data_IF_057758080991
#
_entry.id   IF_057758080991
#
_cell.length_a   1.000
_cell.length_b   1.000
_cell.length_c   1.000
_cell.angle_alpha   90.00
_cell.angle_beta   90.00
_cell.angle_gamma   90.00
#
_symmetry.space_group_name_H-M   'P 1'
#
loop_
_entity.id
_entity.type
_entity.pdbx_description
1 polymer ?
#
# COMPACT_ATOMS: atom_id res chain seq x y z
N UNK A 1 -17.88 65.46 44.47
CA UNK A 1 -18.47 63.94 43.71
C UNK A 1 -18.89 63.75 42.05
N UNK A 2 -17.54 63.82 41.57
CA UNK A 2 -17.65 63.41 39.69
C UNK A 2 -18.13 62.41 39.33
N UNK A 3 -18.71 62.20 38.76
CA UNK A 3 -19.16 60.95 38.03
C UNK A 3 -18.47 61.32 36.76
N UNK A 4 -18.00 60.13 36.12
CA UNK A 4 -17.28 60.01 34.94
C UNK A 4 -18.34 59.20 34.19
N UNK A 5 -18.11 59.75 32.66
CA UNK A 5 -18.96 59.54 31.20
C UNK A 5 -18.40 58.28 30.87
N UNK A 6 -19.78 57.36 30.88
CA UNK A 6 -19.30 55.98 29.88
C UNK A 6 -18.71 56.11 28.26
N UNK A 7 -18.06 55.53 28.19
CA UNK A 7 -17.02 55.79 26.73
C UNK A 7 -18.15 54.61 26.36
N UNK A 8 -18.36 54.73 24.92
CA UNK A 8 -19.40 53.59 24.48
C UNK A 8 -18.18 52.20 23.78
N UNK A 9 -18.45 50.99 23.63
CA UNK A 9 -17.74 50.46 23.10
C UNK A 9 -17.40 49.84 21.40
N UNK A 10 -16.53 49.74 20.91
CA UNK A 10 -16.09 49.27 19.44
C UNK A 10 -16.69 48.37 18.98
N UNK A 11 -17.76 49.21 18.05
CA UNK A 11 -18.36 47.77 16.80
C UNK A 11 -17.86 46.77 16.42
N UNK A 12 -18.35 45.66 16.72
CA UNK A 12 -17.36 43.85 16.25
C UNK A 12 -17.21 44.30 14.47
N UNK A 13 -15.88 43.75 14.90
CA UNK A 13 -15.39 43.02 13.31
C UNK A 13 -16.66 42.38 12.52
N UNK A 14 -16.61 42.67 11.33
CA UNK A 14 -17.67 41.32 10.78
C UNK A 14 -16.39 40.36 9.88
N UNK A 15 -17.05 39.18 10.43
CA UNK A 15 -16.72 37.99 9.83
C UNK A 15 -16.04 38.19 8.24
N UNK A 16 -14.79 37.82 8.03
CA UNK A 16 -14.94 37.98 6.31
C UNK A 16 -15.69 36.69 5.87
N UNK A 17 -16.55 37.61 5.37
CA UNK A 17 -17.31 36.43 4.36
C UNK A 17 -16.77 35.93 3.25
N UNK A 18 -17.08 34.23 3.60
CA UNK A 18 -16.19 33.37 2.32
C UNK A 18 -16.40 33.70 0.65
N UNK A 19 -15.39 33.87 -0.07
CA UNK A 19 -15.53 33.71 -0.96
C UNK A 19 -16.80 32.99 -2.20
N UNK A 20 -17.76 33.33 -2.80
CA UNK A 20 -18.87 33.05 -3.34
C UNK A 20 -18.33 31.71 -4.50
N UNK A 21 -18.85 30.70 -4.03
CA UNK A 21 -18.27 29.54 -5.17
C UNK A 21 -19.33 29.73 -6.81
N UNK A 22 -18.51 29.92 -7.86
CA UNK A 22 -19.50 29.76 -9.24
C UNK A 22 -20.65 28.56 -8.83
N UNK A 23 -21.41 28.91 -9.56
CA UNK A 23 -22.72 28.18 -9.90
C UNK A 23 -22.54 26.61 -10.83
N UNK A 24 -21.20 26.89 -11.47
CA UNK A 24 -20.92 25.48 -12.21
C UNK A 24 -19.47 24.48 -11.65
N UNK A 25 -19.60 24.79 -9.99
CA UNK A 25 -19.06 23.91 -9.18
C UNK A 25 -19.34 22.26 -8.86
N UNK A 26 -18.99 21.31 -9.24
CA UNK A 26 -19.32 20.19 -9.08
C UNK A 26 -19.37 19.96 -7.41
N UNK A 27 -20.54 19.36 -6.76
CA UNK A 27 -20.48 19.10 -5.46
C UNK A 27 -20.56 17.62 -5.26
N UNK A 28 -19.35 17.83 -4.88
CA UNK A 28 -18.88 16.29 -4.27
C UNK A 28 -19.79 15.63 -2.97
N UNK A 29 -20.41 14.27 -4.15
CA UNK A 29 -21.05 13.53 -2.99
C UNK A 29 -20.57 12.92 -1.97
N UNK A 30 -20.80 13.20 -0.58
CA UNK A 30 -19.59 12.34 0.36
C UNK A 30 -20.60 10.81 0.23
N UNK A 31 -18.99 9.91 0.25
CA UNK A 31 -19.08 8.97 0.36
C UNK A 31 -19.65 8.46 1.53
N UNK A 32 -20.20 7.41 2.36
CA UNK A 32 -21.07 7.03 3.56
C UNK A 32 -19.09 7.10 4.62
N UNK A 33 -19.70 7.29 5.29
CA UNK A 33 -18.36 7.18 6.45
C UNK A 33 -18.26 5.86 7.04
N UNK A 34 -16.85 4.90 6.83
CA UNK A 34 -16.79 4.17 7.73
C UNK A 34 -16.86 4.10 8.76
N UNK A 35 -17.75 3.62 9.44
CA UNK A 35 -17.76 3.25 10.81
C UNK A 35 -16.68 2.29 11.25
N UNK A 36 -15.28 2.87 11.51
CA UNK A 36 -14.38 1.85 12.39
C UNK A 36 -14.73 1.85 13.87
N UNK A 37 -15.17 0.84 14.73
CA UNK A 37 -15.25 0.67 15.89
C UNK A 37 -14.26 1.18 17.11
N UNK A 38 -13.98 2.23 17.53
CA UNK A 38 -13.09 2.55 18.50
C UNK A 38 -12.93 1.32 19.74
N UNK A 39 -11.99 0.65 20.07
CA UNK A 39 -11.63 -0.47 21.18
C UNK A 39 -11.13 -0.11 21.60
N UNK A 40 -11.70 1.07 23.09
CA UNK A 40 -10.96 1.13 24.02
C UNK A 40 -10.97 0.09 24.79
N UNK A 41 -10.25 -0.83 25.63
CA UNK A 41 -10.52 -1.70 26.55
C UNK A 41 -11.22 -1.76 28.28
N UNK A 42 -12.01 -1.74 28.51
CA UNK A 42 -12.54 -1.74 30.05
C UNK A 42 -13.35 -3.58 29.96
N UNK A 43 -13.51 -4.37 31.07
CA UNK A 43 -14.07 -5.56 31.15
C UNK A 43 -14.57 -5.30 32.59
N UNK A 44 -15.78 -5.75 33.14
CA UNK A 44 -16.91 -6.45 32.50
C UNK A 44 -17.82 -6.10 33.41
N UNK A 45 -19.34 -6.34 32.86
CA UNK A 45 -20.33 -6.64 33.57
C UNK A 45 -21.83 -6.64 32.32
N UNK A 46 -22.65 -7.31 32.90
CA UNK A 46 -23.96 -7.33 32.65
C UNK A 46 -24.36 -7.85 31.25
N UNK A 47 -25.99 -8.71 31.73
CA UNK A 47 -26.71 -9.15 30.23
C UNK A 47 -27.86 -8.32 29.86
N UNK A 48 -27.66 -8.85 28.22
CA UNK A 48 -29.08 -8.68 28.06
C UNK A 48 -29.15 -8.77 26.06
N UNK A 49 -29.49 -9.92 25.71
CA UNK A 49 -30.93 -10.39 25.09
C UNK A 49 -31.31 -9.43 23.85
N UNK A 50 -31.14 -10.48 22.79
CA UNK A 50 -31.53 -10.49 21.11
C UNK A 50 -32.85 -9.30 21.10
N UNK A 51 -32.82 -8.86 19.78
CA UNK A 51 -33.83 -8.85 18.78
C UNK A 51 -33.55 -8.11 17.88
N UNK A 52 -34.16 -8.40 16.97
CA UNK A 52 -35.10 -7.77 15.40
C UNK A 52 -34.00 -6.98 14.50
N UNK A 53 -33.65 -6.96 13.28
CA UNK A 53 -33.79 -7.61 12.30
C UNK A 53 -34.56 -7.01 11.71
N UNK A 54 -34.34 -6.26 10.36
CA UNK A 54 -35.02 -5.23 9.32
C UNK A 54 -34.23 -5.18 8.20
N UNK A 55 -34.75 -5.89 6.93
CA UNK A 55 -33.93 -6.36 5.53
C UNK A 55 -34.01 -5.18 4.93
N UNK A 56 -33.27 -4.60 3.79
CA UNK A 56 -33.54 -3.38 2.97
C UNK A 56 -32.55 -4.50 1.54
N UNK A 57 -33.03 -4.77 0.79
CA UNK A 57 -32.95 -5.60 -0.72
C UNK A 57 -32.25 -4.14 -1.41
N UNK A 58 -31.36 -3.60 -2.31
CA UNK A 58 -31.45 -3.09 -3.44
C UNK A 58 -30.94 -4.41 -4.25
N UNK A 59 -31.85 -3.98 -5.53
CA UNK A 59 -30.98 -5.17 -6.65
C UNK A 59 -30.37 -4.60 -7.63
N UNK A 60 -29.77 -5.16 -8.25
CA UNK A 60 -28.99 -5.32 -9.61
C UNK A 60 -28.74 -6.74 -10.33
N UNK A 61 -28.81 -5.86 -11.56
CA UNK A 61 -28.75 -7.20 -13.00
C UNK A 61 -28.41 -8.52 -12.57
N UNK A 62 -28.66 -9.61 -13.20
CA UNK A 62 -28.20 -10.70 -13.32
C UNK A 62 -27.84 -11.09 -14.37
N UNK A 63 -26.82 -11.02 -15.11
CA UNK A 63 -26.33 -11.58 -16.31
C UNK A 63 -26.81 -12.78 -16.62
N UNK A 64 -27.35 -13.39 -17.32
CA UNK A 64 -27.60 -14.98 -17.62
C UNK A 64 -27.01 -15.20 -18.71
N UNK A 65 -25.64 -16.14 -17.18
CA UNK A 65 -24.98 -17.25 -18.15
C UNK A 65 -25.03 -18.98 -17.45
N UNK A 66 -25.18 -19.53 -18.41
CA UNK A 66 -25.85 -21.11 -18.07
C UNK A 66 -24.66 -21.67 -17.47
N UNK A 67 -25.33 -22.61 -16.70
CA UNK A 67 -23.92 -23.62 -15.76
C UNK A 67 -23.48 -24.80 -17.10
N UNK A 68 -22.40 -24.47 -17.01
CA UNK A 68 -21.50 -25.54 -17.81
C UNK A 68 -21.59 -26.66 -16.84
N UNK A 69 -21.82 -27.77 -16.87
CA UNK A 69 -21.68 -28.86 -15.79
C UNK A 69 -20.40 -29.24 -15.77
N UNK A 70 -19.59 -29.42 -15.11
CA UNK A 70 -18.36 -29.76 -15.07
C UNK A 70 -18.54 -31.24 -14.44
N UNK A 71 -18.39 -32.34 -15.59
CA UNK A 71 -18.61 -33.17 -14.72
C UNK A 71 -17.70 -33.98 -13.33
N UNK A 72 -17.77 -34.14 -12.18
CA UNK A 72 -17.18 -34.68 -10.84
C UNK A 72 -17.04 -35.80 -11.21
N UNK A 73 -15.48 -36.28 -11.65
CA UNK A 73 -15.19 -37.18 -11.34
C UNK A 73 -14.55 -37.61 -9.74
N UNK A 74 -15.15 -38.02 -9.18
CA UNK A 74 -14.77 -38.44 -8.08
C UNK A 74 -13.44 -39.66 -8.06
N UNK A 75 -12.79 -38.60 -7.67
CA UNK A 75 -11.14 -39.26 -7.50
C UNK A 75 -11.01 -40.15 -6.63
N UNK A 76 -10.97 -41.70 -6.82
CA UNK A 76 -11.08 -42.35 -5.31
C UNK A 76 -10.21 -42.13 -4.24
N UNK A 77 -10.48 -42.01 -3.18
CA UNK A 77 -9.91 -41.55 -2.01
C UNK A 77 -9.37 -42.57 -1.54
N UNK A 78 -8.11 -43.18 -2.42
CA UNK A 78 -6.62 -44.07 -1.52
C UNK A 78 -6.21 -42.17 -0.54
N UNK A 79 -5.71 -42.61 0.47
CA UNK A 79 -5.62 -41.70 1.36
C UNK A 79 -3.66 -41.06 0.80
N UNK A 80 -4.18 -40.44 0.07
CA UNK A 80 -2.98 -39.74 -0.34
C UNK A 80 -2.21 -38.78 0.48
N UNK A 81 -0.89 -38.97 1.12
CA UNK A 81 0.01 -38.24 2.04
C UNK A 81 -0.27 -36.34 1.40
N UNK A 82 -0.65 -35.67 2.52
CA UNK A 82 -0.97 -34.78 2.01
C UNK A 82 0.76 -33.73 1.81
N UNK A 83 1.04 -32.64 0.72
CA UNK A 83 2.20 -32.52 0.18
C UNK A 83 2.65 -31.59 1.87
N UNK A 84 3.59 -31.24 2.21
CA UNK A 84 4.34 -30.61 2.94
C UNK A 84 4.25 -29.07 2.78
N UNK A 85 4.24 -28.08 3.58
CA UNK A 85 4.38 -27.10 3.46
C UNK A 85 4.90 -26.07 4.55
N UNK A 86 6.15 -26.04 4.53
CA UNK A 86 7.15 -24.59 5.03
C UNK A 86 6.23 -23.57 5.54
N UNK A 87 6.11 -23.30 6.59
CA UNK A 87 5.13 -22.18 6.65
C UNK A 87 6.90 -21.22 7.93
N UNK A 88 7.03 -20.31 7.25
CA UNK A 88 7.76 -19.35 7.91
C UNK A 88 7.32 -17.80 8.23
N UNK A 89 7.80 -17.81 9.43
CA UNK A 89 6.87 -16.65 9.89
C UNK A 89 6.07 -17.40 11.27
N UNK A 90 5.35 -15.67 11.47
CA UNK A 90 4.39 -15.83 12.82
C UNK A 90 2.94 -16.34 12.76
N UNK A 91 2.54 -16.61 13.47
CA UNK A 91 0.81 -17.29 12.65
C UNK A 91 -0.05 -16.26 12.53
N UNK A 92 -1.05 -16.89 11.46
CA UNK A 92 -1.77 -16.34 10.71
C UNK A 92 -2.38 -15.29 12.00
N UNK A 93 -2.74 -14.09 11.81
CA UNK A 93 -3.23 -13.07 12.53
C UNK A 93 -4.53 -12.14 11.61
N UNK A 94 -4.59 -12.65 9.98
CA UNK A 94 -5.67 -11.92 9.51
C UNK A 94 -6.30 -13.19 8.48
N UNK A 95 -7.66 -13.07 8.01
CA UNK A 95 -8.18 -14.78 7.00
C UNK A 95 -7.77 -15.61 7.90
N UNK A 96 -8.56 -15.86 8.90
CA UNK A 96 -8.18 -16.91 9.65
C UNK A 96 -8.78 -18.43 9.07
N UNK A 97 -10.24 -18.46 8.37
CA UNK A 97 -11.01 -19.01 7.71
C UNK A 97 -9.75 -19.76 6.64
N UNK A 98 -9.58 -18.76 5.68
CA UNK A 98 -9.01 -19.21 4.46
C UNK A 98 -7.47 -19.74 5.07
N UNK A 99 -6.56 -19.19 6.24
CA UNK A 99 -5.58 -20.19 6.41
C UNK A 99 -6.07 -21.83 7.25
N UNK A 100 -7.35 -21.62 7.29
CA UNK A 100 -7.75 -23.08 8.58
C UNK A 100 -7.96 -24.00 7.06
N UNK A 101 -8.49 -23.63 5.98
CA UNK A 101 -8.86 -24.30 4.91
C UNK A 101 -8.20 -24.29 4.19
N UNK A 102 -6.20 -23.92 4.41
CA UNK A 102 -4.69 -24.31 3.21
C UNK A 102 -4.58 -25.01 4.32
N UNK A 103 -4.79 -25.03 5.73
CA UNK A 103 -4.05 -25.93 6.66
C UNK A 103 -4.71 -27.57 6.66
N UNK A 104 -6.30 -27.12 6.42
CA UNK A 104 -7.05 -28.42 6.06
C UNK A 104 -6.52 -29.06 4.90
N UNK A 105 -6.20 -28.40 3.70
CA UNK A 105 -5.46 -29.21 2.65
C UNK A 105 -3.90 -29.66 2.62
N UNK A 106 -3.23 -29.28 3.38
CA UNK A 106 -1.57 -29.34 3.49
C UNK A 106 -1.10 -29.86 4.82
N UNK A 107 0.36 -30.56 5.21
CA UNK A 107 0.69 -30.68 6.40
C UNK A 107 1.73 -29.50 6.60
N UNK A 108 1.48 -28.36 7.47
CA UNK A 108 1.61 -27.41 7.44
C UNK A 108 2.71 -27.37 8.76
N UNK A 109 3.81 -27.56 8.57
CA UNK A 109 5.33 -27.45 9.19
C UNK A 109 5.89 -25.76 9.32
N UNK A 110 5.51 -25.78 10.69
CA UNK A 110 6.35 -24.21 11.09
C UNK A 110 7.31 -24.08 12.09
N UNK A 111 8.90 -24.07 11.69
CA UNK A 111 9.44 -24.13 12.30
C UNK A 111 9.35 -22.87 13.52
N UNK A 112 9.98 -23.25 14.69
CA UNK A 112 10.39 -22.31 16.12
C UNK A 112 10.75 -20.84 15.69
N UNK A 113 11.02 -19.92 16.25
CA UNK A 113 11.91 -18.61 16.02
C UNK A 113 13.31 -18.84 16.06
N UNK A 114 13.75 -19.78 16.38
CA UNK A 114 14.88 -20.11 16.94
C UNK A 114 15.29 -21.25 15.59
N UNK A 115 15.25 -21.89 15.50
CA UNK A 115 14.98 -22.79 14.09
C UNK A 115 15.05 -21.62 12.84
N UNK A 116 14.90 -20.76 12.87
CA UNK A 116 14.02 -19.69 12.00
C UNK A 116 15.87 -19.02 12.05
N UNK A 117 16.52 -18.85 12.52
CA UNK A 117 17.91 -18.15 12.53
C UNK A 117 18.76 -18.93 11.54
N UNK A 118 19.38 -17.80 10.61
CA UNK A 118 20.48 -18.44 9.67
C UNK A 118 20.98 -19.40 9.93
N UNK A 119 21.99 -19.68 11.00
CA UNK A 119 23.15 -20.98 10.69
C UNK A 119 21.97 -22.07 11.23
N UNK A 120 21.13 -21.98 12.39
CA UNK A 120 19.98 -23.13 12.48
C UNK A 120 19.17 -23.77 11.73
N UNK A 121 18.94 -22.85 10.94
CA UNK A 121 17.96 -23.19 9.67
C UNK A 121 18.42 -23.93 8.54
N UNK A 122 20.11 -23.22 8.01
CA UNK A 122 20.63 -24.38 7.35
C UNK A 122 20.71 -25.68 7.89
N UNK A 123 21.11 -25.50 8.88
CA UNK A 123 21.56 -27.03 10.07
C UNK A 123 20.25 -27.77 9.82
N UNK A 124 19.55 -27.56 9.80
CA UNK A 124 17.98 -27.70 10.08
C UNK A 124 17.95 -28.51 8.69
N UNK A 125 17.96 -27.50 7.74
CA UNK A 125 17.65 -28.13 6.10
C UNK A 125 18.47 -29.34 5.58
N UNK A 126 19.85 -29.30 6.34
CA UNK A 126 20.98 -30.35 5.90
C UNK A 126 20.50 -32.02 6.49
N UNK A 127 20.04 -31.99 7.58
CA UNK A 127 19.35 -32.68 8.28
C UNK A 127 18.17 -33.26 7.83
N UNK A 128 17.39 -32.88 7.11
CA UNK A 128 15.75 -32.88 6.75
C UNK A 128 15.00 -33.08 7.35
N UNK A 129 15.18 -31.90 9.05
CA UNK A 129 14.07 -31.45 10.16
C UNK A 129 12.59 -32.00 9.63
N UNK A 130 11.65 -31.25 9.11
CA UNK A 130 10.65 -30.60 7.78
C UNK A 130 10.61 -31.77 7.19
N UNK A 131 11.48 -32.93 6.50
CA UNK A 131 10.56 -33.48 5.49
C UNK A 131 10.88 -32.99 4.01
N UNK A 132 10.65 -33.73 3.48
CA UNK A 132 10.52 -33.54 1.88
C UNK A 132 9.57 -31.99 1.18
N UNK A 133 9.59 -31.14 1.79
CA UNK A 133 8.77 -30.15 1.97
C UNK A 133 8.36 -29.48 0.35
N UNK A 134 6.88 -29.42 -0.24
CA UNK A 134 6.84 -29.08 -1.66
C UNK A 134 6.67 -27.49 -1.67
N UNK A 135 6.32 -27.05 -0.45
CA UNK A 135 6.26 -25.39 -0.92
C UNK A 135 6.62 -24.57 0.43
N UNK A 136 6.87 -23.52 0.19
CA UNK A 136 7.32 -22.21 1.45
C UNK A 136 6.25 -21.39 1.12
N UNK A 137 5.58 -20.80 2.52
CA UNK A 137 4.93 -20.05 2.32
C UNK A 137 5.12 -18.84 3.85
N UNK A 138 5.18 -17.56 3.31
CA UNK A 138 5.83 -16.68 4.07
C UNK A 138 4.84 -15.63 4.48
N UNK A 139 3.87 -15.94 5.06
CA UNK A 139 2.58 -15.31 5.16
C UNK A 139 2.72 -13.34 5.51
N UNK A 140 4.10 -13.20 6.41
CA UNK A 140 4.59 -12.19 6.63
C UNK A 140 5.73 -11.08 5.90
N UNK A 141 5.58 -9.94 5.49
CA UNK A 141 6.75 -9.18 5.61
C UNK A 141 7.23 -9.07 6.87
N UNK A 142 6.74 -8.68 8.18
CA UNK A 142 7.74 -8.36 9.18
C UNK A 142 8.09 -9.95 10.03
N UNK A 143 8.00 -10.73 9.70
CA UNK A 143 8.25 -12.18 10.06
C UNK A 143 9.19 -12.62 8.89
N UNK A 144 9.35 -14.32 9.55
CA UNK A 144 9.62 -15.06 8.22
C UNK A 144 10.59 -14.50 7.69
N UNK A 145 11.33 -13.57 7.87
CA UNK A 145 12.71 -12.85 6.84
C UNK A 145 13.98 -13.24 8.14
N UNK A 146 13.98 -14.12 9.02
CA UNK A 146 15.34 -14.21 10.20
C UNK A 146 16.31 -14.64 9.80
N UNK A 147 16.51 -15.66 8.19
CA UNK A 147 17.32 -16.47 8.22
C UNK A 147 17.91 -15.43 7.10
N UNK A 148 17.59 -14.25 6.53
CA UNK A 148 18.14 -13.17 5.62
C UNK A 148 18.29 -13.52 4.65
N UNK A 149 18.90 -12.94 3.36
CA UNK A 149 18.84 -13.31 2.25
C UNK A 149 18.47 -14.65 1.40
N UNK A 150 17.82 -15.36 0.40
CA UNK A 150 17.68 -16.41 -0.09
C UNK A 150 18.54 -16.30 -0.96
N UNK A 151 19.73 -16.42 -0.61
CA UNK A 151 20.99 -17.30 -1.68
C UNK A 151 21.27 -18.01 -1.82
N UNK A 152 22.40 -18.99 -2.48
CA UNK A 152 22.74 -19.97 -2.83
C UNK A 152 22.92 -20.89 -1.90
N UNK A 153 23.16 -20.02 -0.65
CA UNK A 153 23.78 -21.05 0.63
C UNK A 153 22.18 -21.62 1.01
N UNK A 154 20.90 -21.05 0.87
CA UNK A 154 20.00 -21.57 1.41
C UNK A 154 19.56 -22.08 0.58
N UNK A 155 19.07 -21.63 -0.96
CA UNK A 155 18.70 -22.28 -2.02
C UNK A 155 19.37 -23.39 -2.35
N UNK A 156 20.39 -23.83 -2.48
CA UNK A 156 20.86 -25.32 -2.89
C UNK A 156 20.60 -26.14 -2.16
N UNK A 157 20.56 -26.00 -0.23
CA UNK A 157 20.02 -27.05 0.56
C UNK A 157 18.38 -27.48 0.36
N UNK A 158 17.38 -27.20 -0.11
CA UNK A 158 16.19 -26.82 -0.80
C UNK A 158 16.37 -28.44 -0.59
N UNK A 159 14.88 -28.85 -0.34
CA UNK A 159 14.44 -30.30 -1.14
C UNK A 159 14.24 -30.86 -2.65
N UNK A 160 14.88 -31.68 -3.34
CA UNK A 160 14.00 -31.79 -4.59
C UNK A 160 12.80 -31.84 -4.71
N UNK A 161 11.77 -31.81 -4.05
CA UNK A 161 10.47 -31.86 -3.87
C UNK A 161 9.83 -30.61 -3.87
N UNK A 162 11.00 -29.13 -3.27
CA UNK A 162 10.01 -28.25 -3.53
C UNK A 162 9.88 -27.39 -5.07
N UNK A 163 8.78 -26.87 -4.90
CA UNK A 163 8.24 -26.19 -6.33
C UNK A 163 7.83 -24.71 -6.55
N UNK A 164 7.27 -24.01 -5.05
CA UNK A 164 6.59 -23.06 -4.63
C UNK A 164 7.03 -22.32 -3.68
N UNK A 165 7.32 -21.30 -3.97
CA UNK A 165 7.91 -20.48 -2.46
C UNK A 165 7.04 -18.94 -2.75
N UNK A 166 5.77 -18.90 -1.80
CA UNK A 166 4.74 -17.62 -1.61
C UNK A 166 5.53 -16.89 -0.61
N UNK A 167 5.52 -15.83 -0.79
CA UNK A 167 5.60 -14.67 -0.07
C UNK A 167 5.13 -13.59 0.06
N UNK A 168 4.49 -12.95 0.98
CA UNK A 168 4.10 -11.74 1.37
C UNK A 168 5.03 -10.45 1.26
N UNK A 169 4.53 -9.60 0.61
CA UNK A 169 5.44 -8.31 0.38
C UNK A 169 5.41 -7.93 -1.63
N UNK A 170 5.83 -7.14 -2.00
CA UNK A 170 5.73 -6.43 -3.01
C UNK A 170 7.50 -6.63 -3.62
N UNK A 171 7.97 -6.26 -2.96
CA UNK A 171 9.51 -6.39 -2.83
C UNK A 171 10.14 -7.65 -2.65
N UNK A 172 11.13 -8.05 -3.48
CA UNK A 172 11.74 -9.36 -3.75
C UNK A 172 13.35 -8.98 -3.88
N UNK A 173 13.86 -8.36 -3.63
CA UNK A 173 15.39 -7.70 -3.52
C UNK A 173 16.13 -8.96 -2.58
N UNK A 174 15.60 -9.42 -1.66
CA UNK A 174 16.36 -10.43 -0.38
C UNK A 174 16.40 -11.48 -1.03
N UNK A 175 15.25 -12.79 -2.86
CA UNK A 175 14.97 -13.67 -2.66
C UNK A 175 15.77 -13.68 -4.32
N UNK A 176 16.98 -14.46 -4.64
CA UNK A 176 17.37 -14.89 -5.84
C UNK A 176 16.29 -16.15 -6.66
N UNK A 177 15.22 -14.85 -7.19
CA UNK A 177 14.57 -15.77 -8.04
C UNK A 177 14.95 -16.08 -9.19
N UNK A 178 16.36 -15.39 -10.04
CA UNK A 178 16.94 -16.31 -11.05
C UNK A 178 17.44 -18.22 -10.34
N UNK A 179 18.08 -17.83 -9.34
CA UNK A 179 18.36 -19.25 -8.76
C UNK A 179 17.47 -20.33 -8.30
N UNK A 180 16.26 -19.28 -7.62
CA UNK A 180 14.40 -20.51 -7.65
C UNK A 180 14.55 -21.18 -8.87
N UNK A 181 14.18 -20.08 -9.73
CA UNK A 181 13.91 -20.63 -11.06
C UNK A 181 14.59 -21.70 -11.65
N UNK A 182 15.96 -21.48 -11.33
CA UNK A 182 16.90 -22.58 -12.52
C UNK A 182 16.52 -23.70 -11.32
N UNK A 183 16.11 -23.89 -10.01
CA UNK A 183 15.89 -25.28 -9.58
C UNK A 183 14.23 -25.81 -9.60
N UNK A 184 13.22 -25.11 -10.57
CA UNK A 184 12.75 -25.08 -11.02
C UNK A 184 11.47 -24.87 -9.59
N UNK A 185 11.80 -23.67 -9.18
CA UNK A 185 11.42 -23.24 -7.88
C UNK A 185 10.06 -21.93 -8.39
N UNK A 186 8.75 -22.28 -8.44
CA UNK A 186 7.99 -21.17 -8.78
C UNK A 186 8.40 -19.80 -7.61
N UNK A 187 8.59 -18.26 -7.88
CA UNK A 187 8.69 -18.03 -6.58
C UNK A 187 7.48 -17.00 -7.09
N UNK A 188 6.26 -16.38 -5.98
CA UNK A 188 5.36 -15.53 -5.75
C UNK A 188 5.47 -15.12 -5.04
N UNK A 189 5.48 -13.29 -5.15
CA UNK A 189 5.14 -12.33 -4.16
C UNK A 189 3.89 -11.53 -4.38
N UNK A 190 3.55 -10.55 -3.60
CA UNK A 190 1.88 -10.33 -3.47
C UNK A 190 1.92 -8.55 -3.90
N UNK A 191 2.87 -8.93 -5.20
CA UNK A 191 2.94 -7.19 -5.82
C UNK A 191 1.65 -5.99 -5.76
N UNK A 192 0.48 -6.75 -5.92
CA UNK A 192 -0.51 -6.02 -5.32
C UNK A 192 -1.36 -5.77 -4.44
N UNK A 193 -0.68 -6.27 -3.28
CA UNK A 193 -1.29 -6.11 -2.35
C UNK A 193 -1.40 -4.43 -1.79
N UNK A 194 -0.20 -4.02 -1.72
CA UNK A 194 0.07 -2.76 -0.83
C UNK A 194 0.25 -1.91 -2.18
N UNK A 195 -0.62 -1.60 -3.58
CA UNK A 195 -0.58 -0.89 -4.36
C UNK A 195 -1.05 0.34 -4.24
N UNK A 196 -2.73 0.13 -3.65
CA UNK A 196 -4.03 0.91 -2.87
C UNK A 196 -2.91 1.85 -1.61
N UNK A 197 -2.42 1.00 -0.54
CA UNK A 197 -2.25 2.16 0.31
C UNK A 197 -0.55 2.46 0.23
N UNK A 198 0.41 2.25 -0.57
CA UNK A 198 1.69 3.14 -1.25
C UNK A 198 0.90 4.33 -2.44
N UNK A 199 0.49 3.90 -2.57
CA UNK A 199 -0.38 5.39 -3.60
C UNK A 199 -0.80 6.13 -2.65
N UNK A 200 -1.67 6.12 -1.83
CA UNK A 200 -2.25 6.84 -0.85
C UNK A 200 -1.43 8.05 -0.26
N UNK A 201 -0.77 7.12 0.72
CA UNK A 201 0.64 7.70 1.29
C UNK A 201 1.97 8.43 0.45
N UNK A 202 1.76 8.09 -0.68
CA UNK A 202 2.32 9.12 -1.91
C UNK A 202 0.89 10.30 -2.01
N UNK A 203 0.32 10.26 -2.83
CA UNK A 203 -0.90 11.69 -2.44
C UNK A 203 -0.41 12.39 -1.58
N UNK A 204 -0.46 12.19 -0.35
CA UNK A 204 -0.35 12.76 0.74
C UNK A 204 1.63 13.67 0.96
N UNK A 205 2.02 12.12 -0.10
CA UNK A 205 3.28 13.45 -0.08
C UNK A 205 3.51 14.40 -1.18
N UNK A 206 2.87 14.11 -2.29
CA UNK A 206 3.13 14.76 -2.90
C UNK A 206 2.16 16.10 -2.80
N UNK A 207 0.79 16.01 -2.22
CA UNK A 207 0.65 17.45 -1.20
C UNK A 207 1.39 18.27 -0.31
N UNK A 208 1.95 17.38 0.44
CA UNK A 208 3.00 17.71 1.43
C UNK A 208 4.56 18.95 0.91
N UNK A 209 4.81 18.11 -0.31
CA UNK A 209 5.24 19.26 -1.67
C UNK A 209 5.07 20.81 -1.60
N UNK A 210 3.78 20.62 -2.01
CA UNK A 210 3.00 21.65 -2.46
C UNK A 210 2.81 22.50 -1.70
N UNK A 211 2.38 21.77 -0.33
CA UNK A 211 1.51 22.78 0.57
C UNK A 211 2.39 22.96 1.59
N UNK A 212 3.73 22.72 1.79
CA UNK A 212 5.07 22.83 2.64
C UNK A 212 4.36 22.56 4.09
N UNK A 213 3.86 21.42 4.20
CA UNK A 213 3.31 20.71 4.89
C UNK A 213 4.15 20.11 6.30
N UNK A 214 5.13 20.05 6.40
CA UNK A 214 6.52 19.92 7.18
C UNK A 214 6.86 20.93 8.14
N UNK A 215 6.80 22.17 7.20
CA UNK A 215 6.98 23.40 7.37
C UNK A 215 5.95 23.88 8.63
N UNK A 216 4.80 23.80 7.67
CA UNK A 216 3.51 24.31 8.62
C UNK A 216 3.27 23.55 9.87
N UNK A 217 3.47 22.73 10.26
CA UNK A 217 3.25 21.62 11.40
C UNK A 217 4.62 22.07 12.24
N UNK A 218 5.43 22.07 11.76
CA UNK A 218 6.44 22.29 12.75
C UNK A 218 6.07 23.79 13.60
N UNK A 219 6.09 24.76 12.58
CA UNK A 219 5.19 25.92 13.20
C UNK A 219 4.31 26.04 13.86
N UNK A 220 3.19 25.00 13.92
CA UNK A 220 1.72 24.78 14.68
C UNK A 220 2.31 24.17 16.28
N UNK A 221 3.40 23.70 16.35
CA UNK A 221 3.94 22.04 17.31
C UNK A 221 4.89 23.17 17.86
N UNK A 222 5.75 24.51 17.74
CA UNK A 222 6.73 24.66 18.22
C UNK A 222 6.63 25.25 19.63
N UNK A 223 7.52 24.68 20.32
CA UNK A 223 7.36 25.26 21.94
C UNK A 223 8.56 26.67 22.03
N UNK A 224 8.79 27.29 21.44
CA UNK A 224 9.96 28.13 21.81
C UNK A 224 8.91 29.95 22.27
N UNK A 225 9.90 30.41 22.97
CA UNK A 225 9.04 31.55 23.68
C UNK A 225 8.96 32.67 22.91
N UNK A 226 8.77 32.67 21.37
CA UNK A 226 8.42 33.69 20.24
C UNK A 226 7.30 32.44 19.60
N UNK A 227 6.46 31.94 19.76
CA UNK A 227 5.69 30.79 18.94
C UNK A 227 4.81 31.53 18.09
N UNK A 228 4.34 32.78 18.94
CA UNK A 228 3.53 33.56 17.90
C UNK A 228 3.94 34.00 16.65
N UNK A 229 5.22 34.59 16.83
CA UNK A 229 6.08 34.78 15.43
C UNK A 229 6.48 33.72 14.67
N UNK A 230 6.68 32.77 15.47
CA UNK A 230 6.58 31.69 14.12
C UNK A 230 5.47 30.84 12.87
N UNK A 231 4.59 31.12 13.91
CA UNK A 231 3.36 30.69 13.61
C UNK A 231 2.98 31.83 12.54
N UNK A 232 2.80 32.97 12.87
CA UNK A 232 2.43 34.20 12.00
C UNK A 232 3.56 34.04 10.85
N UNK A 233 4.63 33.92 11.36
CA UNK A 233 5.87 34.43 9.91
C UNK A 233 5.47 33.05 9.04
N UNK A 234 4.90 31.80 8.95
CA UNK A 234 4.49 30.72 8.52
C UNK A 234 3.47 30.88 7.69
N UNK A 235 2.29 31.48 8.34
CA UNK A 235 1.18 32.14 8.24
C UNK A 235 1.35 32.81 7.11
N UNK A 236 1.99 33.73 6.59
CA UNK A 236 2.02 34.96 6.18
C UNK A 236 2.71 34.79 4.88
N UNK A 237 4.26 33.52 5.27
CA UNK A 237 4.84 33.34 4.13
C UNK A 237 4.47 31.78 2.92
N UNK A 238 4.03 31.09 4.36
CA UNK A 238 3.35 29.83 2.92
C UNK A 238 2.52 29.65 1.98
N UNK A 239 1.63 30.71 2.40
CA UNK A 239 0.64 30.94 1.12
C UNK A 239 1.41 31.38 0.05
N UNK A 240 2.23 32.26 0.19
CA UNK A 240 3.02 32.61 -1.61
C UNK A 240 4.46 31.53 -1.96
N UNK A 241 4.22 30.21 -1.21
CA UNK A 241 4.71 29.18 -1.71
C UNK A 241 4.37 28.37 -2.14
N UNK A 242 3.24 28.30 -1.47
CA UNK A 242 2.27 27.02 -1.92
C UNK A 242 1.75 26.84 -3.26
N UNK A 243 1.06 26.01 -3.68
CA UNK A 243 0.96 25.55 -4.57
C UNK A 243 -0.24 24.77 -5.05
N UNK A 244 -1.49 25.08 -5.56
CA UNK A 244 -2.60 23.99 -6.03
C UNK A 244 -1.65 22.97 -6.76
N UNK A 245 -2.30 21.74 -6.91
CA UNK A 245 -1.55 20.21 -7.59
C UNK A 245 -2.23 20.48 -8.50
N UNK A 246 -3.58 20.88 -9.12
CA UNK A 246 -4.02 21.17 -10.38
C UNK A 246 -3.88 21.93 -11.33
N UNK A 247 -3.61 21.52 -12.89
CA UNK A 247 -2.58 21.57 -13.58
C UNK A 247 -0.92 21.79 -13.61
N UNK A 248 -0.86 21.38 -12.32
CA UNK A 248 1.05 21.08 -12.73
C UNK A 248 1.15 19.89 -12.99
N UNK A 249 2.18 19.84 -13.71
CA UNK A 249 2.98 18.55 -14.42
C UNK A 249 3.42 17.06 -13.28
N UNK A 250 2.68 15.80 -13.05
CA UNK A 250 3.23 14.87 -12.19
C UNK A 250 4.43 13.84 -13.26
N UNK A 251 5.27 13.74 -12.87
CA UNK A 251 6.23 12.55 -13.66
C UNK A 251 6.61 11.22 -12.83
N UNK A 252 6.04 10.62 -13.51
CA UNK A 252 5.99 9.29 -12.80
C UNK A 252 7.04 8.13 -13.29
N UNK A 253 8.03 7.61 -13.02
CA UNK A 253 9.19 7.33 -13.50
C UNK A 253 9.01 5.44 -13.11
N UNK A 254 8.06 4.77 -13.78
CA UNK A 254 7.36 3.62 -13.43
C UNK A 254 6.02 3.31 -13.67
N UNK A 255 5.29 3.07 -14.63
CA UNK A 255 3.98 2.77 -14.56
C UNK A 255 3.18 1.52 -14.04
N UNK A 256 3.93 1.22 -12.89
CA UNK A 256 3.38 -0.47 -12.65
C UNK A 256 2.40 0.06 -11.86
N UNK A 257 2.45 -1.30 -10.69
CA UNK A 257 0.97 -1.18 -9.99
C UNK A 257 0.61 -0.33 -9.23
N UNK A 258 1.69 0.73 -8.68
CA UNK A 258 1.52 1.76 -7.82
C UNK A 258 1.16 2.88 -8.66
N UNK A 259 2.43 3.29 -9.96
CA UNK A 259 2.29 4.42 -10.70
C UNK A 259 0.82 4.49 -11.48
N UNK A 260 -0.06 3.31 -11.77
CA UNK A 260 -0.90 3.73 -12.16
C UNK A 260 -2.59 4.08 -11.87
N UNK A 261 -2.06 3.74 -10.08
CA UNK A 261 -3.20 4.19 -8.89
C UNK A 261 -2.73 5.67 -8.43
N UNK A 262 -1.41 5.60 -8.94
CA UNK A 262 -1.05 7.40 -8.78
C UNK A 262 -1.48 8.11 -9.75
N UNK A 263 -1.83 7.87 -10.85
CA UNK A 263 -2.54 8.17 -12.37
C UNK A 263 -3.67 8.93 -12.39
N UNK A 264 -4.35 8.02 -11.67
CA UNK A 264 -6.05 7.55 -11.44
C UNK A 264 -6.14 8.61 -10.77
N UNK A 265 -5.52 8.79 -9.32
CA UNK A 265 -5.67 9.36 -8.10
C UNK A 265 -5.16 11.15 -8.04
N UNK A 266 -4.19 11.58 -8.96
CA UNK A 266 -3.52 12.86 -9.11
C UNK A 266 -3.85 13.16 -10.03
N UNK A 267 -4.16 12.56 -11.01
CA UNK A 267 -4.62 13.07 -12.26
C UNK A 267 -5.73 13.42 -12.76
N UNK A 268 -6.70 13.72 -14.25
CA UNK A 268 -7.41 13.78 -14.40
C UNK A 268 -8.86 14.62 -13.62
N UNK A 269 -10.25 14.21 -13.09
CA UNK A 269 -11.21 15.09 -12.56
C UNK A 269 -10.92 15.25 -10.87
N UNK A 270 -9.87 14.57 -10.62
CA UNK A 270 -9.50 14.37 -8.64
C UNK A 270 -8.54 15.19 -8.41
N UNK A 271 -7.36 15.51 -8.61
CA UNK A 271 -6.61 16.42 -8.02
C UNK A 271 -6.17 17.11 -9.21
N UNK A 272 -6.03 16.71 -10.35
CA UNK A 272 -6.35 17.24 -12.05
C UNK A 272 -4.68 17.63 -12.30
N UNK A 273 -3.89 17.40 -11.74
CA UNK A 273 -2.50 17.47 -11.99
C UNK A 273 -2.29 16.64 -13.54
N UNK A 274 -1.61 17.23 -14.98
CA UNK A 274 -1.06 16.51 -15.78
C UNK A 274 -0.10 15.60 -15.87
N UNK A 275 -0.48 14.37 -16.22
CA UNK A 275 0.53 13.27 -16.07
C UNK A 275 1.33 12.70 -16.99
N UNK A 276 2.27 13.07 -16.40
CA UNK A 276 3.70 11.80 -17.58
C UNK A 276 4.38 10.68 -16.87
N UNK A 277 4.56 10.08 -17.87
CA UNK A 277 5.39 8.57 -17.68
C UNK A 277 6.45 8.40 -17.95
N UNK A 278 7.67 7.58 -17.56
CA UNK A 278 8.53 6.85 -18.15
C UNK A 278 8.69 5.70 -17.81
N UNK A 279 8.93 4.33 -18.21
CA UNK A 279 8.44 3.38 -18.08
C UNK A 279 9.88 2.65 -18.44
N UNK A 280 10.70 1.26 -18.47
CA UNK A 280 11.21 0.45 -19.49
C UNK A 280 10.63 -0.09 -20.50
N UNK A 281 9.85 -0.33 -20.02
CA UNK A 281 8.62 -0.73 -21.63
C UNK A 281 7.48 0.11 -21.24
N UNK A 282 7.31 1.33 -22.41
CA UNK A 282 5.94 1.44 -22.92
C UNK A 282 4.74 1.05 -23.13
N UNK A 283 3.99 1.59 -21.95
CA UNK A 283 2.58 0.78 -21.72
C UNK A 283 1.96 0.42 -23.06
N UNK A 284 0.87 -0.30 -23.30
CA UNK A 284 -0.22 -0.42 -24.69
C UNK A 284 -0.78 1.33 -24.33
N UNK A 285 -1.37 1.76 -25.97
CA UNK A 285 -1.80 2.88 -25.68
C UNK A 285 -2.96 2.78 -25.34
N UNK A 286 -3.76 1.49 -25.42
CA UNK A 286 -5.10 1.68 -24.44
C UNK A 286 -5.11 2.37 -22.96
N UNK A 287 -3.63 1.61 -22.43
CA UNK A 287 -3.50 2.26 -20.85
C UNK A 287 -3.41 3.60 -20.64
N UNK A 288 -2.70 4.17 -21.79
CA UNK A 288 -1.97 5.56 -21.95
C UNK A 288 -3.74 6.72 -22.05
N UNK A 289 -4.09 5.92 -22.77
CA UNK A 289 -5.49 6.80 -22.66
C UNK A 289 -6.82 6.74 -21.55
N UNK A 290 -6.71 5.21 -21.24
CA UNK A 290 -7.50 5.14 -20.20
C UNK A 290 -7.07 5.54 -18.74
N UNK A 291 -6.03 6.49 -18.60
CA UNK A 291 -5.05 6.56 -17.31
C UNK A 291 -5.31 8.26 -18.14
N UNK A 292 -5.49 8.75 -19.37
CA UNK A 292 -4.74 10.03 -19.60
C UNK A 292 -3.30 10.68 -19.24
N UNK A 293 -2.34 9.69 -19.40
CA UNK A 293 -1.05 10.04 -19.02
C UNK A 293 -0.35 9.77 -20.34
N UNK A 294 0.83 10.93 -20.53
CA UNK A 294 2.38 11.32 -21.47
C UNK A 294 3.06 10.36 -21.43
N UNK A 295 3.47 9.70 -22.15
CA UNK A 295 4.69 8.81 -21.96
C UNK A 295 5.95 9.81 -22.68
N UNK A 296 7.22 9.40 -22.34
CA UNK A 296 8.25 10.25 -22.09
C UNK A 296 9.18 8.91 -22.65
N UNK A 297 10.38 9.24 -23.33
CA UNK A 297 11.16 7.96 -23.74
C UNK A 297 12.62 7.79 -22.90
N UNK A 298 12.42 8.54 -21.83
CA UNK A 298 13.38 8.41 -21.23
C UNK A 298 13.34 9.39 -19.71
N UNK A 299 14.16 9.54 -18.95
CA UNK A 299 13.83 9.91 -17.30
C UNK A 299 14.36 11.50 -18.01
N UNK A 300 14.97 11.81 -18.73
CA UNK A 300 15.87 13.12 -18.86
C UNK A 300 14.39 14.23 -19.23
N UNK A 301 13.70 13.99 -20.54
CA UNK A 301 12.47 13.97 -21.14
C UNK A 301 11.54 14.35 -20.21
N UNK A 302 11.18 13.50 -19.11
CA UNK A 302 10.65 13.39 -18.18
C UNK A 302 10.43 14.51 -17.43
N UNK A 303 11.85 14.63 -16.83
CA UNK A 303 12.19 15.49 -16.04
C UNK A 303 12.22 17.05 -16.21
N UNK A 304 12.59 17.26 -17.75
CA UNK A 304 12.45 18.59 -17.81
C UNK A 304 11.21 19.17 -18.37
N UNK A 305 10.25 18.23 -18.18
CA UNK A 305 8.88 18.57 -18.21
C UNK A 305 7.16 18.47 -17.12
N UNK A 306 8.43 18.17 -16.06
CA UNK A 306 7.11 17.96 -14.56
C UNK A 306 8.06 18.58 -13.33
N UNK A 307 7.09 18.72 -12.44
CA UNK A 307 6.96 20.22 -11.22
C UNK A 307 7.15 19.36 -10.24
N UNK A 308 6.77 18.21 -10.64
CA UNK A 308 7.42 16.92 -9.37
C UNK A 308 6.99 15.39 -9.94
N UNK A 309 7.94 15.11 -9.34
CA UNK A 309 8.60 13.46 -9.96
C UNK A 309 8.22 12.66 -8.82
N UNK A 310 7.58 11.64 -8.55
CA UNK A 310 7.70 10.32 -8.17
C UNK A 310 8.30 8.92 -8.69
N UNK A 311 9.05 8.27 -8.29
CA UNK A 311 10.01 7.27 -8.22
C UNK A 311 8.88 5.76 -7.64
N UNK A 312 8.70 5.24 -9.04
CA UNK A 312 7.71 4.21 -8.82
C UNK A 312 8.31 2.53 -9.59
N UNK A 313 9.53 2.82 -9.41
CA UNK A 313 10.38 1.98 -10.01
C UNK A 313 11.37 0.62 -8.60
N UNK A 314 11.57 -0.27 -9.05
CA UNK A 314 12.55 -1.50 -8.11
C UNK A 314 13.93 -0.55 -8.58
N UNK A 315 14.57 -1.33 -7.07
CA UNK A 315 16.19 -0.66 -6.75
C UNK A 315 17.16 -1.69 -8.38
N UNK A 316 17.60 -0.74 -8.51
CA UNK A 316 18.49 -0.53 -10.07
C UNK A 316 19.39 -1.91 -10.11
N UNK A 317 19.38 -2.94 -10.61
CA UNK A 317 20.27 -4.12 -10.62
C UNK A 317 21.61 -3.92 -10.18
N UNK A 318 22.27 -2.50 -11.20
CA UNK A 318 23.59 -2.10 -10.79
C UNK A 318 24.12 -1.39 -9.59
N UNK A 319 22.65 -1.39 -8.79
CA UNK A 319 23.31 -0.66 -7.13
C UNK A 319 23.07 0.78 -7.57
N UNK A 320 23.40 1.81 -8.34
CA UNK A 320 23.19 2.72 -9.05
C UNK A 320 21.88 3.47 -8.72
N UNK A 321 22.06 4.88 -8.05
CA UNK A 321 21.13 5.44 -8.07
C UNK A 321 19.67 5.58 -9.64
N UNK A 322 18.58 5.80 -8.86
CA UNK A 322 17.62 5.78 -10.45
C UNK A 322 18.00 7.54 -10.82
N UNK A 323 18.18 8.52 -10.30
CA UNK A 323 18.49 10.27 -10.26
C UNK A 323 19.92 10.03 -9.52
N UNK A 324 20.39 10.67 -9.99
CA UNK A 324 21.44 11.37 -9.60
C UNK A 324 21.95 13.07 -10.07
N UNK A 325 23.10 13.42 -9.82
CA UNK A 325 23.85 14.94 -10.03
C UNK A 325 23.90 15.12 -11.85
N UNK A 326 24.15 14.04 -12.66
CA UNK A 326 24.32 14.52 -13.86
C UNK A 326 22.77 14.31 -14.99
#
# INVERSE_FOLDING_TARGET
MSETPNTPEPAGTPEPAGTPTPASTPIALTPPRSTTPLAHCASPTNRYVATNGHSATNGHSACNGKPVSNGHTKLQNGGAKKAIVLHIGDPIRYNPESYKAFAGAFDVVRPSLSERQRPEFIKALREGRWGDFSAIFRPFWGTGGEMGKWDSELIDLLPSSCRVFASAGSGFDWADTQKLGAKGIIYCNSGLAAAEAVADFTVAMVLSTFRHLPWCMGAAIGADDDEDSNFMLCHALATARSHNLRGHNLGIVGLGNIGRQLAAKLGGPAFGMVVHYTDARRKPEQVERDLDVTYHQDINSLLAACDCVVLCVPPRADGRPVLDRT
#
